data_IF_999833123726
#
_entry.id   IF_999833123726
#
_cell.length_a   1.000
_cell.length_b   1.000
_cell.length_c   1.000
_cell.angle_alpha   90.00
_cell.angle_beta   90.00
_cell.angle_gamma   90.00
#
_symmetry.space_group_name_H-M   'P 1'
#
loop_
_entity.id
_entity.type
_entity.pdbx_description
1 polymer ?
#
# COMPACT_ATOMS: atom_id res chain seq x y z
N UNK A 1 5.74 -31.91 16.47
CA UNK A 1 6.43 -30.78 16.87
C UNK A 1 6.81 -30.15 15.19
N UNK A 2 7.76 -30.57 14.99
CA UNK A 2 8.17 -30.01 13.78
C UNK A 2 7.36 -29.34 12.57
N UNK A 3 6.62 -30.84 12.20
CA UNK A 3 5.56 -30.40 11.19
C UNK A 3 4.80 -29.28 11.38
N UNK A 4 4.32 -28.95 12.80
CA UNK A 4 3.54 -28.25 13.14
C UNK A 4 4.50 -26.45 13.18
N UNK A 5 5.48 -26.47 13.75
CA UNK A 5 6.76 -25.37 12.80
C UNK A 5 6.56 -25.16 12.20
N UNK A 6 6.70 -26.01 10.71
CA UNK A 6 6.65 -25.72 9.26
C UNK A 6 5.28 -25.16 9.22
N UNK A 7 4.09 -25.77 9.24
CA UNK A 7 2.95 -25.12 9.32
C UNK A 7 2.47 -23.88 9.73
N UNK A 8 3.15 -23.53 10.92
CA UNK A 8 2.98 -22.12 11.24
C UNK A 8 3.42 -20.95 10.56
N UNK A 9 4.78 -21.44 9.84
CA UNK A 9 5.81 -20.67 8.88
C UNK A 9 5.03 -20.29 7.57
N UNK A 10 4.40 -21.54 7.15
CA UNK A 10 4.03 -21.45 5.95
C UNK A 10 3.02 -20.55 5.88
N UNK A 11 1.88 -20.75 7.03
CA UNK A 11 0.80 -19.84 7.07
C UNK A 11 1.50 -18.29 7.72
N UNK A 12 2.48 -18.20 8.12
CA UNK A 12 2.99 -16.47 8.43
C UNK A 12 3.14 -16.48 7.20
N UNK A 13 4.09 -16.84 5.99
CA UNK A 13 4.72 -16.31 5.13
C UNK A 13 3.54 -16.31 3.74
N UNK A 14 2.25 -17.10 4.21
CA UNK A 14 0.81 -16.82 3.56
C UNK A 14 0.26 -15.47 3.84
N UNK A 15 0.17 -15.30 5.14
CA UNK A 15 -0.60 -13.91 6.01
C UNK A 15 0.39 -12.81 5.21
N UNK A 16 1.77 -12.83 5.52
CA UNK A 16 3.15 -11.79 4.58
C UNK A 16 2.63 -11.49 3.45
N UNK A 17 2.55 -12.19 2.18
CA UNK A 17 2.30 -12.52 0.69
C UNK A 17 1.18 -11.77 0.82
N UNK A 18 -0.23 -12.05 1.43
CA UNK A 18 -1.67 -11.18 1.48
C UNK A 18 -1.36 -9.76 1.82
N UNK A 19 -0.52 -9.27 2.94
CA UNK A 19 -0.09 -8.09 3.21
C UNK A 19 0.36 -7.10 2.17
N UNK A 20 1.37 -8.05 1.51
CA UNK A 20 2.51 -6.97 1.12
C UNK A 20 1.93 -6.98 -0.43
N UNK A 21 0.63 -7.58 -0.74
CA UNK A 21 -0.53 -7.42 -1.99
C UNK A 21 -1.00 -6.48 -2.10
N UNK A 22 -1.77 -6.83 -0.90
CA UNK A 22 -2.82 -5.43 -0.45
C UNK A 22 -2.26 -4.15 -0.48
N UNK A 23 -1.36 -3.67 0.60
CA UNK A 23 0.20 -2.60 0.41
C UNK A 23 0.58 -2.57 -1.10
N UNK A 24 0.99 -3.19 -1.82
CA UNK A 24 1.09 -2.64 -3.33
C UNK A 24 0.21 -2.16 -3.99
N UNK A 25 -1.46 -2.67 -3.79
CA UNK A 25 -2.66 -2.38 -4.56
C UNK A 25 -2.76 -0.88 -3.85
N UNK A 26 -2.84 -0.80 -2.21
CA UNK A 26 -3.12 0.75 -1.95
C UNK A 26 -1.88 1.99 -2.66
N UNK A 27 -1.24 1.42 -2.78
CA UNK A 27 0.42 2.55 -3.20
C UNK A 27 0.03 2.83 -3.97
N UNK A 28 -0.89 2.67 -5.21
CA UNK A 28 -1.53 3.29 -6.44
C UNK A 28 -2.51 4.14 -6.24
N UNK A 29 -2.81 4.37 -5.25
CA UNK A 29 -4.04 5.59 -4.65
C UNK A 29 -4.96 5.40 -5.61
N UNK A 30 -5.64 6.59 -6.30
CA UNK A 30 -6.27 6.26 -6.90
C UNK A 30 -6.38 5.72 -8.27
N UNK A 31 -5.70 4.55 -8.38
CA UNK A 31 -5.10 3.59 -9.56
C UNK A 31 -4.59 4.62 -10.76
N UNK A 32 -3.43 3.88 -11.35
CA UNK A 32 -3.27 4.33 -12.33
C UNK A 32 -3.94 5.39 -13.27
N UNK A 33 -5.06 5.44 -13.67
CA UNK A 33 -5.44 6.33 -14.40
C UNK A 33 -5.49 7.71 -13.94
N UNK A 34 -6.12 7.84 -12.52
CA UNK A 34 -5.48 8.87 -11.44
C UNK A 34 -4.48 9.77 -11.38
N UNK A 35 -3.50 8.71 -11.33
CA UNK A 35 -1.97 9.23 -11.45
C UNK A 35 -1.16 9.53 -12.76
N UNK A 36 -1.74 9.14 -13.91
CA UNK A 36 -1.71 9.70 -15.38
C UNK A 36 -2.19 10.84 -15.78
N UNK A 37 -2.74 11.16 -14.87
CA UNK A 37 -3.96 12.46 -15.09
C UNK A 37 -2.78 13.34 -13.95
N UNK A 38 -2.96 13.21 -12.95
CA UNK A 38 -1.29 13.81 -12.04
C UNK A 38 -0.36 14.42 -12.26
N UNK A 39 0.08 13.21 -13.36
CA UNK A 39 1.44 13.45 -14.15
C UNK A 39 1.58 14.62 -15.45
N UNK A 40 0.27 14.40 -16.40
CA UNK A 40 0.02 15.30 -17.19
C UNK A 40 -0.47 16.71 -17.19
N UNK A 41 -0.49 16.67 -15.72
CA UNK A 41 -0.76 17.88 -15.45
C UNK A 41 0.41 18.81 -14.93
N UNK A 42 1.59 17.83 -14.59
CA UNK A 42 2.86 18.38 -14.12
C UNK A 42 3.03 18.15 -13.03
N UNK A 43 2.41 17.62 -12.34
CA UNK A 43 1.94 17.46 -10.43
C UNK A 43 3.01 15.84 -10.32
N UNK A 44 3.74 15.88 -8.87
CA UNK A 44 3.88 14.59 -8.55
C UNK A 44 2.70 14.03 -7.98
N UNK A 45 2.22 13.19 -7.44
CA UNK A 45 1.66 11.87 -7.23
C UNK A 45 2.16 12.41 -5.86
N UNK A 46 1.37 12.20 -4.22
CA UNK A 46 1.86 11.84 -2.88
C UNK A 46 3.22 11.45 -2.49
N UNK A 47 3.64 10.02 -2.74
CA UNK A 47 4.31 9.04 -2.66
C UNK A 47 5.29 9.61 -3.32
N UNK A 48 5.55 10.46 -4.96
CA UNK A 48 6.60 10.90 -5.36
C UNK A 48 7.08 11.93 -4.86
N UNK A 49 6.51 12.83 -4.05
CA UNK A 49 6.37 13.92 -3.45
C UNK A 49 7.74 13.74 -2.26
N UNK A 50 6.64 12.97 -1.07
CA UNK A 50 7.41 11.96 -0.46
C UNK A 50 9.14 11.97 -0.82
N UNK A 51 9.14 11.28 -2.27
CA UNK A 51 10.63 10.10 -2.38
C UNK A 51 11.35 11.61 -2.66
N UNK A 52 11.09 12.55 -3.42
CA UNK A 52 11.58 13.92 -3.27
C UNK A 52 11.86 15.08 -2.36
N UNK A 53 11.70 14.49 -0.90
CA UNK A 53 11.70 15.13 0.06
C UNK A 53 12.61 14.92 1.20
N UNK A 54 12.92 13.35 1.08
CA UNK A 54 13.39 12.76 2.23
C UNK A 54 14.70 12.83 1.66
N UNK A 55 15.79 12.27 2.56
CA UNK A 55 17.40 11.97 1.90
C UNK A 55 17.49 10.78 1.90
N UNK A 56 16.70 9.44 2.31
CA UNK A 56 16.87 8.38 2.09
C UNK A 56 15.11 8.26 2.19
N UNK A 57 14.78 7.90 1.19
CA UNK A 57 13.21 6.87 0.76
C UNK A 57 13.11 5.91 1.21
N UNK A 58 14.20 4.82 1.23
CA UNK A 58 14.35 3.38 2.35
C UNK A 58 14.74 3.65 3.63
N UNK A 59 14.97 4.60 4.05
CA UNK A 59 14.52 4.84 5.89
C UNK A 59 13.64 5.32 6.17
N UNK A 60 12.63 5.38 5.47
CA UNK A 60 11.15 6.15 5.80
C UNK A 60 10.58 4.65 6.75
N UNK A 61 9.78 5.53 7.41
CA UNK A 61 8.75 4.10 8.59
C UNK A 61 7.42 4.79 8.13
N UNK A 62 6.69 3.98 7.09
CA UNK A 62 5.22 4.14 6.69
C UNK A 62 4.04 3.71 7.95
N UNK A 63 3.37 4.74 7.99
CA UNK A 63 2.36 4.97 8.97
C UNK A 63 0.69 4.69 8.29
N UNK A 64 0.13 3.86 8.58
CA UNK A 64 -1.49 3.45 7.92
C UNK A 64 -1.41 3.59 6.71
N UNK A 65 -0.58 2.15 6.28
CA UNK A 65 -0.89 1.88 4.52
C UNK A 65 -1.92 0.83 4.75
N UNK A 66 -2.96 0.90 4.93
CA UNK A 66 -4.19 -0.17 4.96
C UNK A 66 -5.27 1.00 5.69
N UNK A 67 -5.05 1.75 5.79
CA UNK A 67 -6.23 2.94 6.94
C UNK A 67 -7.23 2.83 5.45
N UNK A 68 -8.54 2.97 6.33
CA UNK A 68 -9.74 2.48 5.77
C UNK A 68 -9.77 1.94 4.52
N UNK A 69 -9.08 1.15 4.30
CA UNK A 69 -9.47 -0.62 3.09
C UNK A 69 -10.83 -0.95 3.59
N UNK A 70 -11.40 -1.11 2.41
CA UNK A 70 -12.95 -1.63 2.27
C UNK A 70 -13.99 -0.72 3.46
N UNK A 71 -13.28 -0.24 3.74
CA UNK A 71 -14.62 1.09 4.51
C UNK A 71 -15.09 2.39 3.52
N UNK A 72 -16.50 2.43 3.65
CA UNK A 72 -16.85 3.61 3.33
C UNK A 72 -17.55 3.02 1.87
N UNK A 73 -18.44 2.14 1.84
CA UNK A 73 -18.50 1.34 0.96
C UNK A 73 -19.91 1.98 0.47
N UNK A 74 -20.21 2.38 1.39
CA UNK A 74 -21.91 3.49 0.74
C UNK A 74 -21.49 4.51 0.23
N UNK A 75 -19.81 5.26 0.08
CA UNK A 75 -20.11 6.12 -0.64
C UNK A 75 -18.80 5.94 -1.91
N UNK A 76 -19.43 4.60 -2.72
CA UNK A 76 -18.69 4.17 -3.71
C UNK A 76 -17.18 3.65 -3.64
N UNK A 77 -16.81 3.41 -1.77
CA UNK A 77 -15.68 2.70 -1.22
C UNK A 77 -14.27 3.61 -1.23
N UNK A 78 -13.49 3.23 -1.04
CA UNK A 78 -11.53 3.94 -0.67
C UNK A 78 -11.07 3.13 -0.79
N UNK A 79 -9.93 3.08 -2.25
CA UNK A 79 -9.24 1.84 -2.31
C UNK A 79 -8.39 1.71 -0.79
N UNK A 80 -7.77 2.97 -0.08
CA UNK A 80 -7.49 3.22 0.95
C UNK A 80 -7.08 4.59 1.36
N UNK A 81 -6.95 4.95 2.52
CA UNK A 81 -6.40 6.18 2.78
C UNK A 81 -4.62 6.56 3.27
N UNK A 82 -4.12 5.76 2.99
CA UNK A 82 -3.04 5.54 2.89
C UNK A 82 -1.68 4.81 1.61
#
# INVERSE_FOLDING_TARGET
MELENEKNKDALKMAWSSLQTRVRKNKLGGGKASLKKQEEKGKLSARKRIETLVDDPNSILEIGALAAENMYQEYGGCPSAG
#
